data_IF_599396675840
#
_entry.id   IF_599396675840
#
_cell.length_a   1.000
_cell.length_b   1.000
_cell.length_c   1.000
_cell.angle_alpha   90.00
_cell.angle_beta   90.00
_cell.angle_gamma   90.00
#
_symmetry.space_group_name_H-M   'P 1'
#
loop_
_entity.id
_entity.type
_entity.pdbx_description
1 polymer ?
#
# COMPACT_ATOMS: atom_id res chain seq x y z
N UNK A 1 3.30 7.79 -58.05
CA UNK A 1 2.30 8.80 -57.14
C UNK A 1 1.63 8.09 -56.75
N UNK A 2 1.84 9.01 -54.92
CA UNK A 2 0.89 8.44 -53.55
C UNK A 2 0.86 7.06 -53.17
N UNK A 3 1.34 7.04 -51.87
CA UNK A 3 1.47 6.99 -51.20
C UNK A 3 0.63 6.76 -49.79
N UNK A 4 0.33 5.44 -48.93
CA UNK A 4 -0.05 5.51 -47.83
C UNK A 4 0.95 4.97 -46.83
N UNK A 5 1.63 5.44 -45.78
CA UNK A 5 1.97 4.83 -44.92
C UNK A 5 1.10 4.72 -43.51
N UNK A 6 0.56 3.26 -43.39
CA UNK A 6 0.03 2.70 -42.00
C UNK A 6 1.29 3.34 -41.23
N UNK A 7 0.79 4.60 -40.27
CA UNK A 7 1.60 4.46 -39.36
C UNK A 7 1.56 3.89 -37.96
N UNK A 8 1.53 3.08 -37.44
CA UNK A 8 1.44 2.34 -35.88
C UNK A 8 1.86 3.73 -34.86
N UNK A 9 1.25 3.74 -34.26
CA UNK A 9 1.21 5.13 -33.66
C UNK A 9 1.15 3.96 -31.73
N UNK A 10 2.02 3.40 -31.68
CA UNK A 10 2.27 2.72 -30.38
C UNK A 10 2.92 4.23 -29.78
N UNK A 11 1.98 4.99 -29.22
CA UNK A 11 2.69 5.41 -28.13
C UNK A 11 2.66 4.86 -26.84
N UNK A 12 4.16 4.81 -26.84
CA UNK A 12 5.24 4.65 -25.49
C UNK A 12 4.98 5.95 -25.17
N UNK A 13 4.54 6.24 -24.00
CA UNK A 13 4.70 7.43 -23.29
C UNK A 13 5.88 6.95 -22.83
N UNK A 14 6.90 7.55 -23.32
CA UNK A 14 8.40 8.21 -22.56
C UNK A 14 7.91 9.05 -21.57
N UNK A 15 7.88 9.07 -19.96
CA UNK A 15 7.27 9.69 -19.15
C UNK A 15 8.69 10.88 -18.88
N UNK A 16 8.56 11.47 -19.21
CA UNK A 16 9.49 12.84 -19.64
C UNK A 16 8.93 13.74 -18.70
N UNK A 17 8.77 13.28 -17.23
CA UNK A 17 8.35 14.20 -16.49
C UNK A 17 8.20 13.09 -15.05
N UNK A 18 8.37 11.85 -14.76
CA UNK A 18 8.37 11.27 -13.79
C UNK A 18 8.59 12.14 -12.52
N UNK A 19 7.85 12.77 -12.11
CA UNK A 19 7.40 14.05 -10.61
C UNK A 19 7.36 13.12 -9.60
N UNK A 20 7.74 12.49 -9.04
CA UNK A 20 7.48 11.90 -7.90
C UNK A 20 7.08 12.93 -6.72
N UNK A 21 6.16 11.95 -6.00
CA UNK A 21 5.78 12.70 -4.64
C UNK A 21 6.64 12.89 -3.86
N UNK A 22 6.81 14.00 -3.41
CA UNK A 22 7.62 14.27 -1.96
C UNK A 22 7.01 13.27 -1.07
N UNK A 23 8.09 12.33 -0.34
CA UNK A 23 7.08 11.53 0.53
C UNK A 23 7.99 12.23 1.76
N UNK A 24 7.56 12.33 2.97
CA UNK A 24 8.00 12.77 4.19
C UNK A 24 9.31 11.81 4.84
N UNK A 25 10.16 12.35 5.40
CA UNK A 25 10.95 11.17 5.94
C UNK A 25 10.15 10.47 7.45
N UNK A 26 11.18 9.36 7.29
CA UNK A 26 10.62 8.46 8.85
C UNK A 26 12.18 8.62 9.64
N UNK A 27 11.58 8.68 10.94
CA UNK A 27 13.11 8.60 12.02
C UNK A 27 14.21 7.44 11.21
N UNK A 28 13.48 6.49 10.62
CA UNK A 28 14.74 5.73 9.94
C UNK A 28 15.71 5.91 8.60
N UNK A 29 15.05 6.66 7.80
CA UNK A 29 15.60 8.07 7.29
C UNK A 29 14.54 8.33 6.45
N UNK A 30 15.20 8.84 5.12
CA UNK A 30 14.06 9.29 3.49
C UNK A 30 13.70 7.95 2.95
N UNK A 31 12.67 8.54 2.35
CA UNK A 31 12.55 7.73 1.47
C UNK A 31 12.73 7.76 0.17
N UNK A 32 12.93 6.53 -0.62
CA UNK A 32 14.09 6.63 -1.60
C UNK A 32 13.60 6.74 -2.89
N UNK A 33 13.78 7.50 -4.07
CA UNK A 33 13.30 7.42 -5.19
C UNK A 33 13.21 5.87 -5.95
N UNK A 34 13.76 5.06 -5.91
CA UNK A 34 14.04 3.73 -6.12
C UNK A 34 13.13 2.89 -5.67
N UNK A 35 12.69 3.25 -4.44
CA UNK A 35 10.96 2.57 -4.14
C UNK A 35 10.15 3.15 -4.55
N UNK A 36 9.61 4.72 -4.61
CA UNK A 36 8.73 5.12 -5.57
C UNK A 36 8.71 4.47 -7.32
N UNK A 37 9.56 4.29 -7.55
CA UNK A 37 10.03 3.86 -9.14
C UNK A 37 9.52 2.14 -9.21
N UNK A 38 9.86 1.63 -7.70
CA UNK A 38 9.86 0.33 -7.80
C UNK A 38 8.11 -0.10 -7.37
N UNK A 39 7.17 0.77 -6.94
CA UNK A 39 6.18 0.73 -6.86
C UNK A 39 5.46 0.98 -8.31
N UNK A 40 5.61 2.23 -8.59
CA UNK A 40 5.01 2.72 -10.56
C UNK A 40 5.45 1.32 -11.32
N UNK A 41 6.26 0.69 -11.39
CA UNK A 41 6.60 -0.48 -12.35
C UNK A 41 5.55 -1.47 -11.79
N UNK A 42 5.85 -2.01 -10.13
CA UNK A 42 4.46 -3.13 -9.91
C UNK A 42 3.48 -3.07 -10.27
N UNK A 43 3.11 -1.76 -10.01
CA UNK A 43 1.62 -1.49 -10.67
C UNK A 43 1.43 -1.89 -11.79
N UNK A 44 2.12 -1.04 -12.55
CA UNK A 44 2.26 -1.57 -14.46
C UNK A 44 2.09 -3.03 -14.45
N UNK A 45 3.00 -4.07 -13.88
CA UNK A 45 2.86 -5.03 -14.40
C UNK A 45 2.00 -6.20 -13.46
N UNK A 46 1.79 -5.78 -11.97
CA UNK A 46 0.72 -6.56 -11.29
C UNK A 46 -0.50 -6.01 -10.51
N UNK A 47 -0.02 -4.83 -10.91
CA UNK A 47 -1.21 -3.84 -9.86
C UNK A 47 -2.49 -3.19 -10.89
N UNK A 48 -3.07 -3.83 -11.12
CA UNK A 48 -4.47 -3.74 -12.54
C UNK A 48 -5.37 -3.22 -11.62
N UNK A 49 -5.57 -3.59 -10.02
CA UNK A 49 -6.79 -3.75 -9.42
C UNK A 49 -6.40 -2.15 -8.96
N UNK A 50 -5.59 -1.90 -8.70
CA UNK A 50 -5.01 -0.61 -8.03
C UNK A 50 -5.40 0.41 -9.23
N UNK A 51 -5.45 0.28 -10.26
CA UNK A 51 -5.86 1.05 -11.19
C UNK A 51 -7.46 1.71 -11.40
N UNK A 52 -8.13 0.24 -11.88
CA UNK A 52 -9.11 0.19 -12.58
C UNK A 52 -10.16 -0.23 -11.41
N UNK A 53 -10.19 -0.81 -9.88
CA UNK A 53 -11.03 -0.46 -9.24
C UNK A 53 -11.78 0.20 -9.20
N UNK A 54 -12.51 0.96 -8.40
CA UNK A 54 -13.83 2.00 -7.97
C UNK A 54 -13.30 1.22 -6.24
N UNK A 55 -12.45 2.84 -5.52
CA UNK A 55 -12.44 2.63 -4.01
C UNK A 55 -13.37 3.09 -3.28
N UNK A 56 -13.46 2.38 -2.24
CA UNK A 56 -14.81 3.58 -1.60
C UNK A 56 -15.22 4.37 -1.25
N UNK A 57 -16.04 4.96 -1.34
CA UNK A 57 -15.89 6.92 -0.76
C UNK A 57 -15.47 7.01 0.57
N UNK A 58 -16.13 6.19 1.09
CA UNK A 58 -15.81 6.55 2.79
C UNK A 58 -14.17 6.47 3.09
N UNK A 59 -13.85 5.52 2.01
CA UNK A 59 -12.12 4.95 2.07
C UNK A 59 -11.53 6.07 1.38
N UNK A 60 -11.91 7.18 0.94
CA UNK A 60 -11.39 8.21 -0.04
C UNK A 60 -11.44 9.65 0.71
N UNK A 61 -12.79 9.37 1.19
CA UNK A 61 -13.00 10.65 2.45
C UNK A 61 -12.07 10.52 3.87
N UNK A 62 -11.66 9.48 4.08
CA UNK A 62 -10.82 9.43 5.01
C UNK A 62 -9.12 9.92 4.92
N UNK A 63 -8.76 9.92 3.81
CA UNK A 63 -7.64 10.40 3.18
C UNK A 63 -8.00 11.74 2.09
N UNK A 64 -9.15 12.44 1.92
CA UNK A 64 -9.70 13.26 1.49
C UNK A 64 -8.97 13.33 0.02
N UNK A 65 -9.58 12.55 -0.81
CA UNK A 65 -8.95 12.16 -1.82
C UNK A 65 -10.65 11.55 -2.85
N UNK A 66 -11.21 12.44 -2.46
CA UNK A 66 -13.14 11.89 -3.48
C UNK A 66 -12.77 11.65 -4.95
N UNK A 67 -11.55 12.41 -5.68
CA UNK A 67 -11.77 12.55 -7.06
C UNK A 67 -10.67 11.09 -7.83
N UNK A 68 -10.35 10.61 -6.47
CA UNK A 68 -9.58 9.78 -6.98
C UNK A 68 -10.37 8.37 -8.11
N UNK A 69 -11.63 7.97 -7.72
CA UNK A 69 -11.74 7.46 -8.88
C UNK A 69 -11.78 7.35 -10.32
N UNK A 70 -11.47 8.94 -10.59
CA UNK A 70 -12.31 9.28 -12.24
C UNK A 70 -10.89 10.18 -12.16
N UNK A 71 -9.87 10.19 -11.63
CA UNK A 71 -8.67 10.48 -11.98
C UNK A 71 -7.58 9.06 -12.98
N UNK A 72 -6.92 9.50 -13.50
CA UNK A 72 -6.01 8.59 -14.87
C UNK A 72 -5.07 8.03 -14.10
N UNK A 73 -4.66 7.21 -14.84
CA UNK A 73 -3.90 5.81 -14.33
C UNK A 73 -2.89 6.47 -13.95
N UNK A 74 -1.98 7.42 -14.19
CA UNK A 74 -0.99 7.87 -13.72
C UNK A 74 -0.90 8.83 -12.47
N UNK A 75 -1.82 9.91 -12.20
CA UNK A 75 -2.44 10.30 -10.98
C UNK A 75 -2.45 9.17 -9.94
N UNK A 76 -3.49 8.15 -10.18
CA UNK A 76 -3.76 6.48 -9.45
C UNK A 76 -2.29 6.52 -8.89
N UNK A 77 -1.36 5.94 -9.62
CA UNK A 77 0.08 5.57 -9.59
C UNK A 77 0.58 6.44 -8.29
N UNK A 78 0.31 7.59 -8.28
CA UNK A 78 1.22 8.78 -7.67
C UNK A 78 0.85 8.86 -5.80
N UNK A 79 -0.81 8.16 -6.11
CA UNK A 79 -1.39 8.49 -4.55
C UNK A 79 -0.95 7.15 -4.04
N UNK A 80 -0.42 5.97 -4.84
CA UNK A 80 -0.60 4.61 -4.09
C UNK A 80 1.02 4.40 -3.97
N UNK A 81 2.04 5.51 -4.29
CA UNK A 81 3.28 5.51 -3.97
C UNK A 81 3.30 6.26 -2.28
N UNK A 82 2.32 7.22 -2.83
CA UNK A 82 2.28 7.80 -0.91
C UNK A 82 1.58 6.86 0.44
N UNK A 83 0.55 6.18 -0.40
CA UNK A 83 0.31 4.92 0.30
C UNK A 83 0.89 4.24 0.87
N UNK A 84 1.70 3.43 -0.06
CA UNK A 84 2.70 2.44 0.59
C UNK A 84 3.67 3.09 1.30
N UNK A 85 4.42 4.59 0.98
CA UNK A 85 5.26 4.87 1.67
C UNK A 85 4.68 5.32 3.37
N UNK A 86 3.39 5.90 3.55
CA UNK A 86 2.54 5.64 4.84
C UNK A 86 2.68 4.49 5.21
N UNK A 87 2.23 2.77 4.64
CA UNK A 87 2.53 2.08 4.97
C UNK A 87 3.69 1.38 6.13
N UNK A 88 4.64 1.68 5.02
CA UNK A 88 6.10 1.11 5.07
C UNK A 88 6.53 2.36 6.61
N UNK A 89 6.08 3.50 7.06
CA UNK A 89 6.49 3.81 8.03
C UNK A 89 6.07 3.57 9.02
N UNK A 90 4.64 3.29 9.03
CA UNK A 90 4.08 2.73 10.45
C UNK A 90 4.20 1.20 10.67
N UNK A 91 4.74 0.14 9.38
CA UNK A 91 5.12 -0.55 9.66
C UNK A 91 7.02 -1.44 10.14
N UNK A 92 7.50 -0.26 9.62
CA UNK A 92 9.13 -0.63 9.62
C UNK A 92 9.68 0.66 9.90
N UNK A 93 9.35 1.78 9.71
CA UNK A 93 9.82 3.09 9.91
C UNK A 93 10.75 3.27 8.53
N UNK A 94 10.31 3.16 7.28
CA UNK A 94 11.68 2.71 5.85
C UNK A 94 12.89 1.43 6.40
N UNK A 95 12.60 0.79 7.23
CA UNK A 95 13.75 0.19 7.44
C UNK A 95 13.31 -1.18 7.14
N UNK A 96 14.53 -1.77 6.55
CA UNK A 96 14.34 -3.15 5.78
C UNK A 96 14.85 -3.99 6.87
N UNK A 97 14.42 -4.43 8.00
CA UNK A 97 14.64 -5.57 8.84
C UNK A 97 13.49 -6.35 9.63
N UNK A 98 14.05 -7.63 10.40
CA UNK A 98 12.94 -8.00 10.74
C UNK A 98 12.43 -7.46 12.16
N UNK A 99 10.89 -7.87 11.98
CA UNK A 99 9.80 -7.29 13.27
C UNK A 99 11.05 -7.68 14.43
N UNK A 100 11.13 -6.40 15.32
CA UNK A 100 11.43 -6.31 16.62
C UNK A 100 10.56 -7.18 17.84
N UNK A 101 11.56 -8.25 18.18
CA UNK A 101 10.08 -9.57 18.91
C UNK A 101 9.58 -8.48 20.04
N UNK A 102 8.26 -8.56 20.44
CA UNK A 102 7.68 -7.55 21.81
C UNK A 102 7.55 -8.65 23.12
N UNK A 103 7.37 -10.44 22.76
CA UNK A 103 7.47 -10.96 24.05
C UNK A 103 8.16 -12.35 23.12
N UNK A 104 8.27 -13.64 24.26
CA UNK A 104 8.84 -14.48 24.44
C UNK A 104 8.33 -15.40 23.07
N UNK A 105 7.35 -15.45 22.79
CA UNK A 105 6.93 -16.38 21.40
C UNK A 105 6.71 -15.48 20.11
N UNK A 106 7.12 -14.41 20.15
CA UNK A 106 8.13 -13.34 19.03
C UNK A 106 9.75 -13.81 19.00
N UNK A 107 10.20 -13.85 20.18
CA UNK A 107 11.74 -14.00 19.95
C UNK A 107 11.50 -15.64 19.54
N UNK A 108 11.34 -16.82 19.90
CA UNK A 108 10.77 -18.28 19.12
C UNK A 108 10.91 -18.10 18.04
N UNK A 109 9.76 -17.13 17.18
CA UNK A 109 9.55 -16.97 16.08
C UNK A 109 10.45 -16.44 15.10
N UNK A 110 11.58 -15.19 15.74
CA UNK A 110 12.40 -14.89 15.18
C UNK A 110 13.55 -15.42 14.88
N UNK A 111 13.98 -16.63 15.72
CA UNK A 111 15.22 -17.62 15.40
C UNK A 111 14.91 -18.55 14.37
N UNK A 112 13.64 -18.58 14.26
CA UNK A 112 12.86 -19.58 13.25
C UNK A 112 12.49 -18.58 11.86
N UNK A 113 13.14 -17.88 11.94
CA UNK A 113 12.71 -16.48 10.38
C UNK A 113 11.18 -16.81 10.53
N UNK A 114 10.42 -16.41 11.39
CA UNK A 114 8.50 -16.95 10.87
C UNK A 114 7.98 -15.63 11.76
N UNK A 115 9.21 -14.47 11.95
CA UNK A 115 8.46 -13.27 11.75
C UNK A 115 8.22 -12.27 10.81
N UNK A 116 7.05 -11.10 10.42
CA UNK A 116 7.15 -9.99 9.37
C UNK A 116 8.64 -9.82 9.40
N UNK A 117 9.00 -9.06 8.31
CA UNK A 117 10.26 -8.55 7.41
C UNK A 117 10.51 -7.33 6.45
N UNK A 118 11.25 -6.83 6.38
CA UNK A 118 11.50 -5.77 5.13
C UNK A 118 10.71 -4.82 5.63
N UNK A 119 10.70 -3.76 4.42
CA UNK A 119 10.24 -2.41 4.60
C UNK A 119 8.32 -2.56 4.89
N UNK A 120 7.84 -3.57 4.31
CA UNK A 120 6.46 -3.64 4.59
C UNK A 120 6.17 -4.75 5.81
N UNK A 121 7.26 -5.23 6.57
CA UNK A 121 6.49 -6.34 7.36
C UNK A 121 5.71 -7.59 6.82
N UNK A 122 6.61 -8.35 5.82
CA UNK A 122 6.06 -9.47 5.18
C UNK A 122 6.60 -10.50 5.52
N UNK A 123 5.37 -11.63 5.76
CA UNK A 123 6.08 -13.12 7.16
C UNK A 123 6.17 -13.67 5.28
N UNK A 124 6.76 -15.17 5.83
CA UNK A 124 7.00 -16.50 4.95
C UNK A 124 6.12 -17.23 4.55
N UNK A 125 5.01 -16.77 4.89
CA UNK A 125 4.00 -17.94 5.22
C UNK A 125 2.61 -17.42 3.75
N UNK A 126 2.63 -18.03 3.06
CA UNK A 126 1.56 -17.69 2.24
C UNK A 126 0.01 -17.67 2.47
N UNK A 127 -0.60 -16.47 2.93
CA UNK A 127 -1.72 -16.75 3.08
C UNK A 127 -2.65 -16.35 1.77
N UNK A 128 -4.00 -16.46 2.23
CA UNK A 128 -4.92 -16.43 0.94
C UNK A 128 -4.71 -15.07 0.62
N UNK A 129 -4.20 -13.99 1.21
CA UNK A 129 -4.06 -12.73 0.71
C UNK A 129 -3.20 -12.22 0.08
N UNK A 130 -1.79 -12.76 0.07
CA UNK A 130 -0.74 -12.59 -0.32
C UNK A 130 0.04 -13.60 -1.50
N UNK A 131 -0.76 -14.43 -2.33
CA UNK A 131 -0.77 -15.29 -3.55
C UNK A 131 -0.63 -14.40 -4.54
N UNK A 132 0.87 -13.93 -5.20
CA UNK A 132 1.27 -12.73 -5.78
C UNK A 132 2.90 -12.95 -5.60
N UNK A 133 3.63 -12.90 -5.03
CA UNK A 133 4.74 -12.76 -4.35
C UNK A 133 5.69 -14.31 -4.48
N UNK A 134 5.79 -14.70 -5.85
CA UNK A 134 6.29 -16.13 -5.79
C UNK A 134 8.04 -15.67 -5.47
N UNK A 135 8.64 -16.84 -4.70
CA UNK A 135 9.70 -16.47 -4.31
C UNK A 135 10.14 -15.70 -3.01
N UNK A 136 8.52 -14.88 -1.99
CA UNK A 136 8.73 -14.61 -1.07
C UNK A 136 8.63 -15.84 0.32
N UNK A 137 10.22 -16.50 0.00
CA UNK A 137 10.23 -17.94 0.86
C UNK A 137 11.25 -18.00 1.57
N UNK A 138 12.08 -16.84 1.34
CA UNK A 138 13.61 -16.69 2.44
C UNK A 138 13.31 -14.65 3.10
N UNK A 139 14.27 -15.24 4.14
CA UNK A 139 14.65 -13.82 4.95
C UNK A 139 15.11 -12.97 4.04
N UNK A 140 16.26 -13.25 3.03
CA UNK A 140 17.27 -12.79 2.27
C UNK A 140 16.16 -12.47 0.88
N UNK A 141 15.35 -12.99 0.67
CA UNK A 141 14.19 -12.09 -0.16
C UNK A 141 13.26 -11.40 0.29
N UNK A 142 13.09 -11.68 1.65
CA UNK A 142 11.62 -10.55 2.09
C UNK A 142 12.74 -9.58 2.83
N UNK A 143 13.82 -9.46 3.01
CA UNK A 143 14.61 -8.34 3.39
C UNK A 143 15.20 -7.51 2.03
N UNK A 144 15.32 -7.65 1.07
CA UNK A 144 15.40 -6.75 -0.38
C UNK A 144 14.22 -5.96 -0.08
N UNK A 145 14.13 -4.54 -0.30
CA UNK A 145 13.36 -3.60 -0.18
C UNK A 145 12.56 -3.33 -1.60
N UNK A 146 13.72 -3.71 -2.86
CA UNK A 146 12.94 -3.81 -4.03
C UNK A 146 11.75 -4.85 -4.07
N UNK A 147 11.80 -6.26 -4.09
CA UNK A 147 11.22 -7.50 -4.07
C UNK A 147 9.85 -7.51 -2.89
N UNK A 148 10.55 -6.54 -1.50
CA UNK A 148 9.06 -6.97 -0.90
C UNK A 148 8.42 -5.44 -0.95
N UNK A 149 8.51 -4.36 -1.84
CA UNK A 149 7.89 -3.49 -2.27
C UNK A 149 6.67 -3.98 -3.56
N UNK A 150 6.99 -4.62 -4.65
CA UNK A 150 6.97 -4.96 -5.60
C UNK A 150 5.61 -6.14 -5.23
N UNK A 151 5.50 -6.83 -4.09
CA UNK A 151 5.23 -8.05 -3.28
C UNK A 151 3.89 -7.66 -2.48
N UNK A 152 4.24 -6.10 -2.01
CA UNK A 152 3.51 -5.17 -1.59
C UNK A 152 2.24 -4.99 -2.71
N UNK A 153 2.44 -4.25 -3.76
CA UNK A 153 1.52 -3.96 -4.54
C UNK A 153 0.96 -5.18 -5.22
N UNK A 154 1.05 -6.63 -5.23
CA UNK A 154 0.35 -7.47 -5.42
C UNK A 154 -0.36 -8.16 -4.22
N UNK A 155 -0.07 -8.34 -3.12
CA UNK A 155 -0.89 -8.18 -1.75
C UNK A 155 -1.90 -7.07 -2.42
N UNK A 156 -1.96 -5.99 -2.05
CA UNK A 156 -2.71 -4.97 -2.22
C UNK A 156 -3.65 -5.27 -3.31
N UNK A 157 -3.30 -5.29 -4.66
CA UNK A 157 -4.12 -5.64 -5.82
C UNK A 157 -4.89 -7.02 -5.41
N UNK A 158 -4.46 -8.09 -4.94
CA UNK A 158 -5.51 -8.93 -4.51
C UNK A 158 -6.58 -8.67 -3.35
N UNK A 159 -6.10 -7.49 -2.34
CA UNK A 159 -7.06 -7.34 -1.64
C UNK A 159 -7.94 -6.26 -1.91
N UNK A 160 -7.92 -5.74 -2.79
CA UNK A 160 -8.81 -4.52 -3.65
C UNK A 160 -9.70 -5.78 -4.37
N UNK A 161 -9.59 -6.62 -4.87
CA UNK A 161 -10.53 -7.54 -5.02
C UNK A 161 -11.15 -8.21 -4.26
N UNK A 162 -11.13 -8.02 -3.19
CA UNK A 162 -12.07 -8.84 -2.38
C UNK A 162 -10.99 -10.67 -2.11
N UNK A 163 -9.52 -10.68 -2.36
CA UNK A 163 -9.33 -11.53 -2.02
C UNK A 163 -9.09 -12.88 -3.38
N UNK A 164 -8.05 -13.83 -2.81
CA UNK A 164 -8.52 -15.08 -4.22
C UNK A 164 -9.74 -15.32 -4.44
N UNK A 165 -10.11 -14.70 -5.96
CA UNK A 165 -11.65 -15.28 -6.88
C UNK A 165 -12.75 -14.56 -6.05
N UNK A 166 -12.30 -13.16 -4.92
CA UNK A 166 -13.31 -12.44 -5.36
C UNK A 166 -14.55 -12.76 -3.55
N UNK A 167 -13.64 -13.40 -3.00
CA UNK A 167 -14.40 -14.45 -1.90
C UNK A 167 -15.20 -13.84 -1.03
N UNK A 168 -14.21 -12.50 -1.18
CA UNK A 168 -14.75 -11.41 0.61
C UNK A 168 -15.29 -10.26 -0.92
N UNK A 169 -16.66 -10.04 -1.15
CA UNK A 169 -17.34 -9.69 -1.55
C UNK A 169 -17.43 -8.00 -1.14
N UNK A 170 -17.92 -7.85 0.35
CA UNK A 170 -18.33 -7.04 1.11
C UNK A 170 -17.07 -6.35 1.13
N UNK A 171 -15.87 -5.81 0.54
CA UNK A 171 -14.85 -5.37 0.69
C UNK A 171 -14.02 -5.16 -0.16
N UNK A 172 -14.35 -5.46 -1.06
CA UNK A 172 -13.73 -5.22 -2.80
C UNK A 172 -14.00 -3.45 -2.33
N UNK A 173 -12.97 -2.92 -3.26
CA UNK A 173 -12.77 -1.68 -3.38
C UNK A 173 -12.02 -0.77 -1.90
N UNK A 174 -12.18 -1.67 -0.58
CA UNK A 174 -11.47 -0.94 0.29
C UNK A 174 -10.31 -1.01 0.65
N UNK A 175 -9.84 0.16 1.12
CA UNK A 175 -8.83 0.40 1.80
C UNK A 175 -8.36 0.05 3.01
N UNK A 176 -9.49 0.90 3.93
CA UNK A 176 -9.41 0.62 5.08
C UNK A 176 -10.64 0.24 6.02
N UNK A 177 -11.35 -0.92 5.28
CA UNK A 177 -12.54 -1.17 5.81
C UNK A 177 -12.41 -1.87 7.33
N UNK A 178 -13.42 -2.04 7.97
CA UNK A 178 -14.23 -2.23 9.32
C UNK A 178 -13.64 -3.85 9.27
N UNK A 179 -13.28 -4.13 10.42
CA UNK A 179 -13.31 -5.90 10.26
C UNK A 179 -14.47 -6.19 10.02
N UNK A 180 -14.57 -7.81 9.08
CA UNK A 180 -15.84 -8.09 9.07
C UNK A 180 -16.24 -8.48 10.48
N UNK A 181 -17.06 -8.02 11.20
CA UNK A 181 -17.98 -8.51 12.29
C UNK A 181 -18.97 -9.75 11.67
N UNK A 182 -18.33 -10.64 11.25
CA UNK A 182 -19.41 -11.74 10.68
C UNK A 182 -19.46 -12.63 12.01
N UNK A 183 -20.85 -13.21 12.22
CA UNK A 183 -21.01 -13.82 13.51
C UNK A 183 -20.03 -15.16 14.03
N UNK A 184 -19.10 -14.80 15.09
CA UNK A 184 -18.18 -15.85 15.02
C UNK A 184 -16.81 -15.53 14.48
N UNK A 185 -16.91 -15.58 13.57
CA UNK A 185 -15.58 -15.63 12.15
C UNK A 185 -14.78 -14.67 12.23
N UNK A 186 -13.45 -14.58 12.76
CA UNK A 186 -12.05 -13.83 12.52
C UNK A 186 -11.64 -13.92 10.85
N UNK A 187 -12.76 -13.23 9.90
CA UNK A 187 -12.03 -13.43 8.74
C UNK A 187 -11.09 -12.52 8.55
N UNK A 188 -9.80 -12.97 8.66
CA UNK A 188 -8.64 -12.05 8.53
C UNK A 188 -8.67 -11.67 6.78
N UNK A 189 -9.22 -10.79 6.55
CA UNK A 189 -8.70 -10.91 4.53
C UNK A 189 -7.79 -9.60 4.51
N UNK A 190 -7.14 -8.89 5.16
CA UNK A 190 -6.18 -8.08 5.26
C UNK A 190 -4.75 -8.72 5.48
N UNK A 191 -3.52 -8.14 4.68
CA UNK A 191 -2.55 -8.53 5.45
C UNK A 191 -2.11 -7.46 6.58
N UNK A 192 -2.11 -6.24 5.77
CA UNK A 192 -1.48 -4.81 7.07
C UNK A 192 -2.69 -4.65 8.37
N UNK A 193 -2.14 -5.01 9.17
CA UNK A 193 -2.94 -4.65 10.82
C UNK A 193 -2.81 -3.28 10.33
N UNK A 194 -1.90 -2.23 10.23
CA UNK A 194 -1.93 -1.36 9.74
C UNK A 194 -3.04 -0.13 9.25
N UNK A 195 -3.99 -1.08 8.29
CA UNK A 195 -4.53 -0.57 7.61
C UNK A 195 -6.18 -0.96 8.11
N UNK A 196 -6.13 -1.66 9.19
CA UNK A 196 -7.30 -2.08 9.75
C UNK A 196 -7.82 -2.50 10.58
N UNK A 197 -6.34 -1.78 12.08
CA UNK A 197 -6.76 -2.25 13.10
C UNK A 197 -6.79 -0.79 14.44
N UNK A 198 -7.47 -0.20 14.92
CA UNK A 198 -8.01 0.85 15.41
C UNK A 198 -8.96 1.62 14.91
N UNK A 199 -10.26 1.63 15.86
CA UNK A 199 -11.57 2.34 15.81
C UNK A 199 -11.30 3.68 16.30
N UNK A 200 -12.11 4.35 16.71
CA UNK A 200 -11.71 6.02 17.01
C UNK A 200 -11.33 5.75 18.88
N UNK A 201 -10.96 6.87 18.99
CA UNK A 201 -9.82 6.84 20.45
C UNK A 201 -9.89 6.10 21.66
N UNK A 202 -9.12 5.20 21.41
CA UNK A 202 -9.34 4.12 22.68
C UNK A 202 -8.47 5.33 23.78
N UNK A 203 -9.69 5.01 25.54
CA UNK A 203 -9.30 6.04 25.90
C UNK A 203 -7.99 5.92 27.02
N UNK A 204 -7.22 6.85 27.24
CA UNK A 204 -6.20 6.44 27.96
C UNK A 204 -6.05 7.57 29.33
N UNK A 205 -5.25 7.13 30.52
CA UNK A 205 -4.78 8.11 31.49
C UNK A 205 -3.70 9.41 30.93
N UNK A 206 -3.63 9.03 29.42
CA UNK A 206 -2.88 10.52 28.68
C UNK A 206 -3.60 10.88 27.88
N UNK A 207 -4.76 10.89 27.41
CA UNK A 207 -5.90 10.97 26.30
C UNK A 207 -6.17 9.88 25.59
N UNK A 208 -6.32 10.05 24.07
CA UNK A 208 -6.96 9.26 23.20
C UNK A 208 -5.43 8.39 22.31
N UNK A 209 -6.11 7.11 22.56
CA UNK A 209 -5.03 6.22 21.74
C UNK A 209 -5.60 5.66 20.55
N UNK A 210 -5.55 6.48 18.93
CA UNK A 210 -5.55 5.77 17.95
C UNK A 210 -4.94 4.86 17.51
N UNK A 211 -5.91 4.17 16.38
CA UNK A 211 -4.60 3.26 16.75
C UNK A 211 -4.25 3.24 15.07
N UNK A 212 -3.41 1.98 14.47
CA UNK A 212 -2.15 2.63 13.87
C UNK A 212 -2.61 2.96 12.21
N UNK A 213 -4.18 2.65 12.00
CA UNK A 213 -5.20 3.15 10.96
C UNK A 213 -4.99 4.18 10.67
N UNK A 214 -5.61 5.27 11.68
CA UNK A 214 -5.67 6.94 11.84
C UNK A 214 -4.15 7.21 11.80
N UNK A 215 -3.16 6.61 12.17
CA UNK A 215 -2.26 7.43 11.91
C UNK A 215 -1.57 7.28 10.39
N UNK A 216 -1.94 5.99 9.61
CA UNK A 216 -2.01 6.03 8.16
C UNK A 216 -2.44 6.83 7.61
N UNK A 217 -3.39 6.79 7.59
CA UNK A 217 -4.61 7.96 7.09
C UNK A 217 -3.86 9.94 7.08
N UNK A 218 -4.20 9.96 8.45
CA UNK A 218 -3.88 11.19 8.81
C UNK A 218 -2.20 10.99 7.98
N UNK A 219 -0.89 10.43 7.51
CA UNK A 219 0.19 10.45 7.04
C UNK A 219 -0.26 10.71 5.38
N UNK A 220 -0.99 9.56 5.14
CA UNK A 220 -1.52 9.52 3.88
C UNK A 220 -2.22 11.03 3.54
N UNK A 221 -3.12 11.65 4.35
CA UNK A 221 -3.64 13.43 4.21
C UNK A 221 -2.26 14.18 4.01
N UNK A 222 -1.78 14.33 5.26
CA UNK A 222 -0.83 15.30 5.14
C UNK A 222 0.28 15.32 3.91
N UNK A 223 1.14 14.34 3.62
CA UNK A 223 1.68 14.08 2.51
C UNK A 223 0.65 14.31 0.98
N UNK A 224 -0.38 14.55 0.46
CA UNK A 224 -1.63 14.43 0.11
C UNK A 224 -1.27 16.10 -0.44
N UNK A 225 -1.48 16.80 1.08
CA UNK A 225 -1.64 18.36 1.28
C UNK A 225 -0.10 18.79 0.93
N UNK A 226 1.19 18.30 0.65
CA UNK A 226 2.46 19.36 0.87
C UNK A 226 2.26 20.23 -0.19
N UNK A 227 3.17 21.05 -0.10
CA UNK A 227 2.93 22.18 -1.32
C UNK A 227 3.61 21.93 -2.25
N UNK A 228 4.77 21.08 -1.72
CA UNK A 228 5.31 19.89 -3.19
C UNK A 228 4.70 19.14 -3.92
N UNK A 229 3.23 18.91 -3.55
CA UNK A 229 2.77 17.64 -3.97
C UNK A 229 0.91 18.12 -4.49
N UNK A 230 0.80 19.95 -4.36
CA UNK A 230 -0.22 19.82 -4.48
C UNK A 230 -0.89 19.95 -6.18
N UNK A 231 0.63 20.34 -6.98
CA UNK A 231 -0.35 19.79 -8.45
C UNK A 231 -0.62 18.43 -8.62
N UNK A 232 -0.05 17.54 -8.08
CA UNK A 232 -0.04 16.17 -8.65
C UNK A 232 -1.09 15.84 -7.90
N UNK A 233 -1.66 16.09 -7.10
CA UNK A 233 -2.91 15.77 -6.21
C UNK A 233 -4.11 16.91 -5.96
N UNK A 234 -4.26 17.79 -7.21
CA UNK A 234 -5.42 18.59 -7.45
C UNK A 234 -6.32 17.77 -7.60
N UNK A 235 -6.58 16.47 -8.11
CA UNK A 235 -7.60 15.68 -8.47
C UNK A 235 -8.12 15.08 -7.34
N UNK A 236 -7.87 15.34 -6.14
CA UNK A 236 -8.64 14.66 -5.15
C UNK A 236 -8.84 15.36 -4.49
N UNK A 237 -9.38 16.53 -5.04
CA UNK A 237 -10.02 17.89 -4.61
C UNK A 237 -11.14 18.05 -6.17
N UNK A 238 -11.67 17.38 -7.24
CA UNK A 238 -12.22 17.81 -8.54
C UNK A 238 -13.58 17.02 -8.45
#
# INVERSE_FOLDING_TARGET
MAGDQIQDQSELDVDANSVHPKILAASGGPWKKEWSETIARAIDLHGANLLNHHISEVDLEAVNCLGYNQASHSQKKQFWKVLFASVARYESNYKSEKMKPRNYRDVIRSRQNKVPMGILQLGTEATAHGQGCSGANSAQWLLNPIRNLECGVQIMNNQLSGGKSGRFTGVIGRIFPDRPRYEGSTIHHYYWSVLTYGDSCTPTSKGCRYGKKDRVIERVVEQLNLSENYELFDFCHR
#
